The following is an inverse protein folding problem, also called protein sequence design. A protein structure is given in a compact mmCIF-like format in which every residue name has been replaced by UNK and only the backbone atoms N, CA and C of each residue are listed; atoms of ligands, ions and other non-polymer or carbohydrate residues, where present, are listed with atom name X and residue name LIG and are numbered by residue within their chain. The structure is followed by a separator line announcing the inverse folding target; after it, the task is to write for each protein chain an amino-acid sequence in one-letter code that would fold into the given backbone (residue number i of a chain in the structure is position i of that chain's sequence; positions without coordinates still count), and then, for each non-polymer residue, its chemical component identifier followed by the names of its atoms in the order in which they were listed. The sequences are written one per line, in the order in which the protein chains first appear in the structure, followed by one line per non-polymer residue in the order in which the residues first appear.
data_IF_941032099704
#
_entry.id   IF_941032099704
#
_cell.length_a   1.000
_cell.length_b   1.000
_cell.length_c   1.000
_cell.angle_alpha   90.00
_cell.angle_beta   90.00
_cell.angle_gamma   90.00
#
_symmetry.space_group_name_H-M   'P 1'
#
loop_
_entity.id
_entity.type
_entity.pdbx_description
1 polymer ?
#
# COMPACT_ATOMS: atom_id res chain seq x y z
N UNK A 1 27.10 63.57 -21.88
CA UNK A 1 26.37 62.24 -23.13
C UNK A 1 26.87 60.82 -22.54
N UNK A 2 28.28 60.21 -22.16
CA UNK A 2 28.26 58.96 -22.00
C UNK A 2 28.25 58.92 -20.57
N UNK A 3 27.74 59.72 -19.04
CA UNK A 3 27.50 59.24 -18.05
C UNK A 3 26.20 58.82 -18.15
N UNK A 4 25.21 59.65 -19.10
CA UNK A 4 23.49 59.27 -19.34
C UNK A 4 23.25 58.27 -20.07
N UNK A 5 23.97 57.25 -20.81
CA UNK A 5 24.55 56.55 -21.69
C UNK A 5 24.62 55.41 -20.42
N UNK A 6 25.47 55.14 -19.76
CA UNK A 6 26.05 54.24 -19.32
C UNK A 6 25.21 53.80 -18.13
N UNK A 7 24.28 54.99 -17.52
CA UNK A 7 23.17 55.37 -16.55
C UNK A 7 21.88 54.45 -17.03
N UNK A 8 21.57 54.79 -18.53
CA UNK A 8 20.28 54.08 -18.77
C UNK A 8 20.69 52.62 -19.30
N UNK A 9 21.73 52.52 -19.72
CA UNK A 9 21.91 50.61 -19.99
C UNK A 9 22.14 50.34 -18.77
N UNK A 10 22.78 50.70 -17.27
CA UNK A 10 22.83 49.89 -16.31
C UNK A 10 21.16 49.62 -15.67
N UNK A 11 20.83 51.27 -15.96
CA UNK A 11 19.17 51.21 -14.90
C UNK A 11 18.58 50.03 -15.75
N UNK A 12 18.34 50.30 -16.87
CA UNK A 12 16.86 50.41 -18.00
C UNK A 12 17.01 48.57 -18.83
N UNK A 13 18.56 49.00 -19.39
CA UNK A 13 18.73 48.43 -20.66
C UNK A 13 19.42 46.71 -20.07
N UNK A 14 20.31 46.27 -18.86
CA UNK A 14 20.77 45.24 -18.59
C UNK A 14 20.00 44.46 -17.96
N UNK A 15 18.94 45.01 -17.32
CA UNK A 15 17.88 43.90 -16.05
C UNK A 15 17.03 43.48 -16.89
N UNK A 16 16.51 44.39 -18.29
CA UNK A 16 15.65 43.58 -19.35
C UNK A 16 16.68 42.66 -20.23
N UNK A 17 17.70 42.38 -20.39
CA UNK A 17 18.04 41.30 -21.25
C UNK A 17 18.32 40.07 -19.97
N UNK A 18 18.50 40.54 -18.85
CA UNK A 18 18.82 39.77 -17.69
C UNK A 18 17.27 38.67 -17.91
N UNK A 19 16.14 39.61 -17.49
CA UNK A 19 14.49 39.02 -17.67
C UNK A 19 14.04 38.32 -18.95
N UNK A 20 14.84 39.13 -20.09
CA UNK A 20 14.62 38.16 -21.56
C UNK A 20 15.32 36.66 -21.30
N UNK A 21 16.50 37.01 -20.82
CA UNK A 21 17.52 35.62 -20.64
C UNK A 21 16.97 34.57 -19.77
N UNK A 22 16.20 35.15 -18.51
CA UNK A 22 15.43 34.19 -17.68
C UNK A 22 14.29 33.47 -18.40
N UNK A 23 13.50 34.27 -19.08
CA UNK A 23 11.93 33.53 -19.76
C UNK A 23 12.67 32.52 -20.81
N UNK A 24 13.60 33.03 -21.63
CA UNK A 24 13.76 31.76 -22.55
C UNK A 24 14.54 30.88 -21.99
N UNK A 25 15.27 30.18 -21.01
CA UNK A 25 15.18 29.27 -20.12
C UNK A 25 14.10 28.73 -19.12
N UNK A 26 13.04 29.40 -19.44
CA UNK A 26 11.65 29.00 -18.32
C UNK A 26 11.49 27.77 -19.05
N UNK A 27 11.44 26.37 -18.55
CA UNK A 27 11.24 25.33 -19.49
C UNK A 27 12.59 24.62 -19.46
N UNK A 28 13.49 25.12 -19.81
CA UNK A 28 14.67 24.03 -20.40
C UNK A 28 15.77 23.65 -19.29
N UNK A 29 15.51 24.25 -18.50
CA UNK A 29 16.19 23.91 -17.04
C UNK A 29 15.18 24.45 -16.17
N UNK A 30 15.87 23.32 -14.82
CA UNK A 30 15.01 23.69 -13.33
C UNK A 30 15.55 24.69 -12.60
N UNK A 31 15.33 26.11 -12.86
CA UNK A 31 16.03 27.28 -12.44
C UNK A 31 15.26 27.27 -10.94
N UNK A 32 16.10 27.60 -9.86
CA UNK A 32 15.52 28.06 -8.78
C UNK A 32 15.58 29.57 -9.12
N UNK A 33 14.24 30.01 -8.92
CA UNK A 33 13.73 30.93 -9.17
C UNK A 33 14.21 32.18 -7.56
N UNK A 34 15.36 32.58 -7.61
CA UNK A 34 15.89 33.55 -6.22
C UNK A 34 14.71 34.60 -6.82
N UNK A 35 13.99 35.10 -5.43
CA UNK A 35 13.39 36.19 -5.66
C UNK A 35 14.10 37.37 -5.39
N UNK A 36 15.04 37.94 -5.89
CA UNK A 36 15.61 39.39 -5.72
C UNK A 36 14.67 40.60 -5.53
N UNK A 37 14.79 41.40 -4.42
CA UNK A 37 13.53 41.92 -3.65
C UNK A 37 13.40 43.20 -3.59
N UNK A 38 14.33 43.85 -4.62
CA UNK A 38 15.10 45.32 -4.30
C UNK A 38 14.26 46.69 -5.24
N UNK A 39 14.00 46.46 -6.18
CA UNK A 39 13.31 47.17 -7.04
C UNK A 39 11.72 47.56 -6.94
N UNK A 40 11.70 48.74 -6.66
CA UNK A 40 9.91 49.24 -6.88
C UNK A 40 9.67 50.12 -7.82
N UNK A 41 10.95 50.21 -9.06
CA UNK A 41 10.13 50.61 -10.01
C UNK A 41 9.31 50.12 -11.08
N UNK A 42 9.19 50.54 -12.31
CA UNK A 42 8.60 49.19 -13.63
C UNK A 42 8.95 48.20 -13.79
N UNK A 43 10.34 48.08 -14.07
CA UNK A 43 11.40 46.90 -14.12
C UNK A 43 10.58 46.37 -12.79
N UNK A 44 11.36 46.40 -12.22
CA UNK A 44 10.70 45.32 -10.71
C UNK A 44 9.07 44.49 -10.86
N UNK A 45 8.68 45.57 -11.25
CA UNK A 45 6.75 45.36 -11.36
C UNK A 45 6.82 44.57 -12.17
N UNK A 46 7.71 44.52 -13.71
CA UNK A 46 7.30 43.22 -14.74
C UNK A 46 8.42 42.39 -14.15
N UNK A 47 9.34 42.67 -13.82
CA UNK A 47 10.23 41.32 -13.04
C UNK A 47 9.67 40.58 -12.42
N UNK A 48 8.70 41.24 -11.10
CA UNK A 48 7.80 40.17 -10.28
C UNK A 48 7.11 39.46 -11.11
N UNK A 49 5.78 40.17 -11.55
CA UNK A 49 4.87 38.93 -12.57
C UNK A 49 5.75 38.57 -13.57
N UNK A 50 6.46 38.42 -14.36
CA UNK A 50 7.39 37.53 -15.05
C UNK A 50 7.55 36.12 -13.77
N UNK A 51 7.85 36.53 -12.76
CA UNK A 51 8.09 35.59 -11.96
C UNK A 51 7.32 34.57 -11.57
N UNK A 52 5.98 35.18 -11.01
CA UNK A 52 4.83 34.69 -10.89
C UNK A 52 4.12 33.86 -11.71
N UNK A 53 4.72 34.28 -12.86
CA UNK A 53 4.01 33.71 -14.06
C UNK A 53 5.20 32.12 -14.51
N UNK A 54 5.83 32.43 -14.21
CA UNK A 54 7.08 31.41 -14.38
C UNK A 54 7.45 30.20 -13.41
N UNK A 55 6.98 30.67 -12.53
CA UNK A 55 6.12 29.94 -11.31
C UNK A 55 5.74 29.01 -11.74
N UNK A 56 3.71 29.72 -11.79
CA UNK A 56 3.08 28.90 -12.24
C UNK A 56 3.00 27.97 -13.27
N UNK A 57 3.59 28.50 -14.12
CA UNK A 57 4.59 27.21 -15.37
C UNK A 57 4.92 26.19 -15.13
N UNK A 58 5.69 26.55 -14.16
CA UNK A 58 6.77 25.41 -13.65
C UNK A 58 5.69 24.55 -12.54
N UNK A 59 4.59 24.88 -11.67
CA UNK A 59 4.13 24.19 -11.23
C UNK A 59 3.01 23.58 -11.69
N UNK A 60 2.59 24.00 -13.19
CA UNK A 60 1.32 23.50 -13.98
C UNK A 60 2.07 22.59 -14.51
N UNK A 61 3.36 22.33 -15.59
CA UNK A 61 4.14 21.58 -15.86
C UNK A 61 4.51 20.24 -15.09
N UNK A 62 4.86 20.53 -13.59
CA UNK A 62 5.38 19.14 -12.64
C UNK A 62 3.80 18.96 -12.87
N UNK A 63 2.88 19.12 -12.27
CA UNK A 63 1.62 18.60 -12.41
C UNK A 63 1.16 17.70 -13.63
N UNK A 64 1.07 18.23 -14.68
CA UNK A 64 0.63 17.67 -15.55
C UNK A 64 1.46 16.07 -16.05
N UNK A 65 3.08 16.45 -16.15
CA UNK A 65 3.92 15.02 -15.60
C UNK A 65 3.80 14.10 -14.69
N UNK A 66 3.47 14.77 -13.34
CA UNK A 66 2.30 13.51 -12.65
C UNK A 66 1.18 13.29 -12.85
N UNK A 67 0.41 13.92 -13.47
CA UNK A 67 -1.06 13.34 -13.95
C UNK A 67 -0.76 12.19 -15.25
N UNK A 68 0.29 12.57 -16.15
CA UNK A 68 0.56 11.82 -17.43
C UNK A 68 1.40 10.58 -16.85
N UNK A 69 2.28 10.53 -15.76
CA UNK A 69 2.59 9.45 -14.85
C UNK A 69 1.78 8.45 -14.09
N UNK A 70 0.70 9.23 -13.69
CA UNK A 70 -0.25 8.91 -13.23
C UNK A 70 -1.48 7.72 -14.25
N UNK A 71 -1.65 8.58 -15.36
CA UNK A 71 -2.15 8.02 -16.40
C UNK A 71 -1.72 6.31 -16.66
N UNK A 72 -0.08 6.64 -17.15
CA UNK A 72 0.08 5.04 -17.36
C UNK A 72 -0.01 4.22 -16.74
N UNK A 73 0.22 4.75 -15.24
CA UNK A 73 0.79 4.49 -14.24
C UNK A 73 -0.64 3.01 -13.91
N UNK A 74 -1.48 3.87 -14.05
CA UNK A 74 -3.58 3.04 -14.25
C UNK A 74 -3.45 2.28 -15.25
N UNK A 75 -3.13 2.54 -16.87
CA UNK A 75 -3.16 2.03 -17.60
C UNK A 75 -2.44 0.68 -17.42
N UNK A 76 -1.13 0.71 -17.32
CA UNK A 76 -0.39 -0.38 -17.13
C UNK A 76 -0.89 -1.31 -15.80
N UNK A 77 -1.58 -0.82 -14.80
CA UNK A 77 -2.50 -1.54 -13.80
C UNK A 77 -3.62 -2.04 -14.14
N UNK A 78 -4.60 -1.91 -15.18
CA UNK A 78 -5.72 -2.09 -16.14
C UNK A 78 -5.05 -3.02 -16.35
N UNK A 79 -4.04 -3.37 -17.44
CA UNK A 79 -3.80 -4.25 -18.57
C UNK A 79 -2.97 -5.43 -17.53
N UNK A 80 -2.67 -5.53 -16.52
CA UNK A 80 -2.30 -6.10 -15.44
C UNK A 80 -3.23 -7.21 -14.55
N UNK A 81 -4.06 -6.44 -14.51
CA UNK A 81 -5.05 -6.95 -13.91
C UNK A 81 -6.29 -7.88 -14.92
N UNK A 82 -6.47 -7.20 -16.21
CA UNK A 82 -6.78 -8.26 -17.11
C UNK A 82 -5.66 -9.49 -17.60
N UNK A 83 -4.81 -9.11 -17.64
CA UNK A 83 -3.71 -10.59 -17.66
C UNK A 83 -4.08 -11.61 -16.71
N UNK A 84 -3.95 -11.03 -15.37
CA UNK A 84 -3.79 -11.69 -14.27
C UNK A 84 -5.50 -12.94 -13.76
N UNK A 85 -6.31 -12.09 -14.78
CA UNK A 85 -7.55 -12.98 -14.67
C UNK A 85 -7.72 -13.75 -15.71
N UNK A 86 -6.98 -13.66 -16.43
CA UNK A 86 -6.91 -14.58 -17.94
C UNK A 86 -6.35 -15.41 -17.50
N UNK A 87 -5.05 -14.92 -16.25
CA UNK A 87 -4.42 -16.29 -16.07
C UNK A 87 -4.96 -17.23 -14.93
N UNK A 88 -5.91 -16.45 -14.13
CA UNK A 88 -6.50 -17.03 -13.33
C UNK A 88 -7.71 -18.41 -13.49
N UNK A 89 -8.44 -17.84 -14.72
CA UNK A 89 -9.67 -18.93 -15.40
C UNK A 89 -8.72 -19.80 -16.19
N UNK A 90 -7.50 -20.06 -16.63
CA UNK A 90 -6.83 -20.87 -17.17
C UNK A 90 -6.07 -22.42 -15.83
N UNK A 91 -5.80 -21.95 -14.48
CA UNK A 91 -5.51 -22.43 -13.47
C UNK A 91 -6.43 -23.06 -12.98
N UNK A 92 -7.74 -22.06 -13.06
CA UNK A 92 -9.12 -22.51 -12.58
C UNK A 92 -9.31 -24.09 -13.18
N UNK A 93 -9.20 -23.77 -14.54
CA UNK A 93 -9.45 -25.12 -15.37
C UNK A 93 -9.00 -25.97 -15.18
N UNK A 94 -7.33 -25.42 -15.49
CA UNK A 94 -6.28 -26.88 -14.82
C UNK A 94 -7.06 -27.51 -13.38
N UNK A 95 -6.59 -27.06 -12.38
CA UNK A 95 -7.21 -27.62 -10.85
C UNK A 95 -8.33 -28.12 -11.28
N UNK A 96 -9.65 -27.82 -12.01
CA UNK A 96 -11.12 -28.79 -12.05
C UNK A 96 -10.46 -29.64 -12.45
N UNK A 97 -10.04 -29.97 -13.86
CA UNK A 97 -9.78 -31.05 -14.41
C UNK A 97 -8.99 -31.90 -13.53
N UNK A 98 -7.76 -31.54 -12.99
CA UNK A 98 -6.87 -32.24 -12.04
C UNK A 98 -7.86 -33.18 -10.99
N UNK A 99 -8.75 -32.57 -10.13
CA UNK A 99 -9.84 -32.55 -9.17
C UNK A 99 -10.45 -33.91 -10.09
N UNK A 100 -11.17 -33.65 -11.13
CA UNK A 100 -11.86 -34.58 -11.91
C UNK A 100 -10.91 -35.99 -12.33
N UNK A 101 -9.66 -35.68 -12.88
CA UNK A 101 -9.09 -36.86 -13.14
C UNK A 101 -8.69 -37.61 -11.68
N UNK A 102 -8.30 -37.24 -10.69
CA UNK A 102 -8.34 -37.59 -9.25
C UNK A 102 -8.70 -38.96 -9.17
N UNK A 103 -10.47 -38.63 -9.08
CA UNK A 103 -11.56 -39.41 -8.95
C UNK A 103 -11.40 -40.34 -9.68
N UNK A 104 -11.29 -40.36 -11.02
CA UNK A 104 -11.11 -41.46 -11.86
C UNK A 104 -9.55 -42.45 -12.17
N UNK A 105 -8.76 -41.94 -11.09
CA UNK A 105 -7.45 -43.17 -11.53
C UNK A 105 -7.27 -43.40 -9.82
N UNK A 106 -6.75 -44.63 -10.10
CA UNK A 106 -6.94 -46.17 -9.31
C UNK A 106 -5.24 -45.97 -8.90
N UNK A 107 -4.03 -45.79 -10.00
CA UNK A 107 -2.63 -46.05 -9.94
C UNK A 107 -2.47 -44.73 -8.65
N UNK A 108 -1.36 -45.23 -8.16
CA UNK A 108 -1.07 -44.15 -6.89
C UNK A 108 0.14 -43.10 -7.23
N UNK A 109 0.84 -43.26 -8.23
CA UNK A 109 1.52 -42.57 -9.40
C UNK A 109 1.35 -41.29 -9.66
N UNK A 110 -0.04 -41.83 -10.33
CA UNK A 110 -1.35 -40.88 -10.89
C UNK A 110 -1.65 -39.65 -10.02
N UNK A 111 -2.28 -40.80 -8.84
CA UNK A 111 -3.02 -39.72 -7.83
C UNK A 111 -1.54 -38.95 -7.37
N UNK A 112 -0.30 -39.56 -6.83
CA UNK A 112 0.65 -38.24 -6.21
C UNK A 112 0.23 -36.79 -7.15
N UNK A 113 1.27 -37.52 -8.76
CA UNK A 113 0.95 -36.44 -9.66
C UNK A 113 -0.30 -35.56 -9.98
N UNK A 114 -1.27 -35.95 -9.92
CA UNK A 114 -2.52 -35.34 -9.77
C UNK A 114 -2.70 -33.86 -8.60
N UNK A 115 -2.27 -35.00 -7.40
CA UNK A 115 -2.24 -33.94 -6.26
C UNK A 115 -1.24 -32.88 -6.24
N UNK A 116 0.13 -32.79 -6.50
CA UNK A 116 0.90 -32.11 -7.10
C UNK A 116 0.38 -31.02 -7.64
N UNK A 117 -0.09 -31.28 -9.04
CA UNK A 117 -1.19 -30.12 -10.17
C UNK A 117 -1.79 -29.46 -9.30
N UNK A 118 -3.22 -30.32 -8.54
CA UNK A 118 -3.99 -29.68 -7.57
C UNK A 118 -3.18 -28.68 -6.51
N UNK A 119 -2.22 -28.81 -5.97
CA UNK A 119 -1.78 -28.00 -5.10
C UNK A 119 -0.84 -27.05 -5.51
N UNK A 120 -0.22 -26.79 -6.61
CA UNK A 120 0.60 -25.80 -7.35
C UNK A 120 -0.14 -25.07 -7.84
N UNK A 121 -1.72 -25.56 -8.78
CA UNK A 121 -2.87 -24.29 -9.32
C UNK A 121 -3.63 -23.64 -8.05
N UNK A 122 -3.71 -23.99 -6.92
CA UNK A 122 -3.83 -23.28 -5.85
C UNK A 122 -2.60 -22.57 -5.24
N UNK A 123 -1.79 -22.63 -5.23
CA UNK A 123 -0.91 -21.65 -4.61
C UNK A 123 -0.58 -20.72 -6.02
N UNK A 124 -0.73 -21.22 -7.34
CA UNK A 124 -0.67 -20.28 -8.46
C UNK A 124 -2.20 -19.26 -8.63
N UNK A 125 -3.42 -19.53 -8.29
CA UNK A 125 -4.56 -18.65 -7.86
C UNK A 125 -4.51 -18.18 -6.75
N UNK A 126 -3.75 -18.35 -5.89
CA UNK A 126 -3.63 -17.63 -4.75
C UNK A 126 -2.46 -16.15 -5.32
N UNK A 127 -1.42 -16.45 -6.07
CA UNK A 127 -0.78 -15.70 -6.38
C UNK A 127 -1.32 -14.43 -7.49
N UNK A 128 -2.31 -15.36 -8.14
CA UNK A 128 -3.52 -14.09 -9.01
C UNK A 128 -4.34 -12.94 -8.35
N UNK A 129 -4.21 -13.83 -7.06
CA UNK A 129 -5.61 -13.09 -5.99
C UNK A 129 -4.42 -11.98 -5.09
N UNK A 130 -3.50 -12.08 -5.21
CA UNK A 130 -2.28 -11.15 -4.62
C UNK A 130 -2.14 -10.32 -5.58
N UNK A 131 -1.93 -10.41 -6.72
CA UNK A 131 -1.60 -9.10 -7.66
C UNK A 131 -3.02 -8.93 -8.40
N UNK A 132 -4.12 -9.40 -8.24
CA UNK A 132 -5.46 -8.63 -8.64
C UNK A 132 -5.64 -7.74 -7.39
N UNK A 133 -5.44 -7.83 -5.98
CA UNK A 133 -5.48 -7.06 -5.36
C UNK A 133 -4.35 -5.90 -4.94
N UNK A 134 -3.29 -5.98 -5.17
CA UNK A 134 -2.40 -5.36 -5.55
C UNK A 134 -2.65 -3.83 -6.76
N UNK A 135 -3.63 -4.90 -7.63
CA UNK A 135 -3.75 -3.81 -9.47
C UNK A 135 -4.87 -3.33 -8.88
N UNK A 136 -5.60 -3.55 -7.34
CA UNK A 136 -7.51 -2.61 -7.28
C UNK A 136 -8.47 -3.79 -7.89
N UNK A 137 -8.41 -4.31 -8.89
CA UNK A 137 -9.49 -5.40 -9.84
C UNK A 137 -10.25 -6.09 -9.12
N UNK A 138 -9.61 -6.84 -8.31
CA UNK A 138 -10.47 -7.49 -7.31
C UNK A 138 -11.81 -6.82 -6.73
N UNK A 139 -12.20 -7.60 -7.06
CA UNK A 139 -14.02 -7.40 -6.39
C UNK A 139 -14.47 -7.92 -5.05
N UNK A 140 -14.89 -7.33 -4.13
CA UNK A 140 -15.26 -8.21 -2.84
C UNK A 140 -16.85 -8.33 -2.91
N UNK A 141 -17.19 -9.33 -1.90
CA UNK A 141 -18.68 -9.59 -1.81
C UNK A 141 -18.79 -9.32 -0.03
N UNK A 142 -18.83 -7.75 0.34
CA UNK A 142 -18.65 -7.41 1.49
C UNK A 142 -20.18 -7.55 2.12
N UNK A 143 -20.10 -8.03 3.62
CA UNK A 143 -21.68 -8.04 3.93
C UNK A 143 -21.37 -8.16 5.60
N UNK A 144 -22.39 -7.37 6.43
CA UNK A 144 -22.14 -6.92 7.59
C UNK A 144 -21.55 -8.46 8.86
N UNK A 145 -20.66 -8.39 9.45
CA UNK A 145 -20.29 -9.32 10.16
C UNK A 145 -20.40 -9.21 11.88
N UNK A 146 -19.81 -9.58 12.55
CA UNK A 146 -19.98 -9.09 14.18
C UNK A 146 -17.81 -9.49 13.97
N UNK A 147 -17.11 -8.99 13.94
CA UNK A 147 -15.76 -8.75 14.12
C UNK A 147 -15.02 -9.87 15.25
N UNK A 148 -15.83 -9.54 16.48
CA UNK A 148 -14.82 -10.85 17.59
C UNK A 148 -15.86 -12.14 17.42
N UNK A 149 -16.45 -12.50 16.85
CA UNK A 149 -17.08 -14.06 16.31
C UNK A 149 -15.88 -14.34 14.99
N UNK A 150 -15.93 -13.24 14.34
CA UNK A 150 -15.04 -13.45 13.25
C UNK A 150 -13.51 -14.11 13.95
N UNK A 151 -13.09 -13.14 14.41
CA UNK A 151 -11.80 -13.63 14.88
C UNK A 151 -11.82 -15.09 16.24
N UNK A 152 -12.97 -15.53 16.46
CA UNK A 152 -12.96 -16.32 16.94
C UNK A 152 -12.94 -17.33 16.76
N UNK A 153 -13.75 -17.52 15.25
CA UNK A 153 -14.26 -18.64 13.94
C UNK A 153 -12.65 -19.21 13.62
N UNK A 154 -11.40 -17.70 13.65
CA UNK A 154 -10.13 -18.20 12.94
C UNK A 154 -9.10 -18.72 13.70
N UNK A 155 -9.57 -18.65 15.95
CA UNK A 155 -8.27 -19.24 16.73
C UNK A 155 -7.74 -20.47 16.42
N UNK A 156 -8.47 -21.62 15.80
CA UNK A 156 -7.57 -23.09 15.18
C UNK A 156 -6.98 -22.52 14.18
N UNK A 157 -7.35 -21.58 13.58
CA UNK A 157 -6.64 -21.84 12.36
C UNK A 157 -5.20 -20.87 12.62
N UNK A 158 -5.36 -19.88 12.91
CA UNK A 158 -4.23 -18.96 13.88
C UNK A 158 -3.21 -19.69 14.51
N UNK A 159 -3.58 -20.74 15.52
CA UNK A 159 -2.58 -21.58 16.48
C UNK A 159 -2.44 -22.82 15.77
N UNK A 160 -2.84 -23.46 14.56
CA UNK A 160 -2.11 -24.09 13.82
C UNK A 160 -1.06 -23.97 12.85
N UNK A 161 -0.89 -22.59 12.29
CA UNK A 161 -0.13 -21.90 11.19
C UNK A 161 1.27 -22.22 12.57
N UNK A 162 1.08 -21.15 14.01
CA UNK A 162 2.30 -20.69 14.48
C UNK A 162 2.62 -21.65 15.37
N UNK A 163 4.33 -21.95 15.68
CA UNK A 163 4.95 -23.03 15.90
C UNK A 163 4.64 -23.10 17.54
N UNK A 164 4.73 -24.47 18.27
CA UNK A 164 4.69 -24.16 19.25
C UNK A 164 5.17 -23.30 20.59
N UNK A 165 6.32 -22.75 19.73
CA UNK A 165 7.57 -21.79 20.94
C UNK A 165 6.66 -20.60 20.92
N UNK A 166 5.32 -20.15 20.07
CA UNK A 166 4.69 -19.12 20.37
C UNK A 166 3.24 -19.17 20.78
N UNK A 167 3.55 -18.38 21.93
CA UNK A 167 2.11 -18.28 22.33
C UNK A 167 1.02 -17.30 22.04
N UNK A 168 0.17 -17.84 21.79
CA UNK A 168 -1.17 -16.96 21.54
C UNK A 168 -2.30 -16.46 22.35
N UNK A 169 -2.41 -15.29 22.61
CA UNK A 169 -3.48 -14.43 23.48
C UNK A 169 -4.59 -13.96 22.74
N UNK A 170 -5.68 -13.69 23.27
CA UNK A 170 -6.75 -13.61 22.79
C UNK A 170 -7.48 -12.44 23.59
N UNK A 171 -7.12 -11.36 23.32
CA UNK A 171 -7.81 -10.48 24.50
C UNK A 171 -9.37 -9.47 23.37
N UNK A 172 -10.50 -10.21 23.74
CA UNK A 172 -12.15 -10.05 23.11
C UNK A 172 -12.69 -8.94 23.61
N UNK A 173 -13.15 -7.87 22.93
CA UNK A 173 -14.03 -6.83 23.35
C UNK A 173 -15.78 -7.58 23.80
N UNK A 174 -15.70 -7.13 25.27
CA UNK A 174 -17.12 -8.21 25.64
C UNK A 174 -18.04 -7.46 24.61
N UNK A 175 -18.03 -6.26 23.81
CA UNK A 175 -18.86 -5.70 23.80
C UNK A 175 -19.07 -5.64 22.11
N UNK A 176 -20.75 -6.01 21.50
CA UNK A 176 -20.31 -6.19 19.84
C UNK A 176 -19.42 -5.27 19.05
N UNK A 177 -18.73 -5.75 18.21
CA UNK A 177 -17.99 -4.69 16.96
C UNK A 177 -18.66 -5.42 15.81
N UNK A 178 -19.59 -4.84 15.24
CA UNK A 178 -20.59 -4.79 13.58
C UNK A 178 -19.48 -4.42 13.05
N UNK A 179 -18.85 -4.58 12.20
CA UNK A 179 -18.61 -4.23 10.73
C UNK A 179 -19.09 -4.60 9.58
N UNK A 180 -18.23 -3.99 8.24
CA UNK A 180 -18.78 -4.47 6.92
C UNK A 180 -17.86 -5.08 6.36
N UNK A 181 -17.49 -6.54 5.88
CA UNK A 181 -15.82 -6.89 5.32
C UNK A 181 -16.30 -8.40 4.83
N UNK A 182 -15.61 -8.36 3.71
CA UNK A 182 -15.58 -9.49 2.76
C UNK A 182 -14.71 -10.84 3.84
N UNK A 183 -15.35 -11.49 3.81
CA UNK A 183 -14.74 -13.02 4.57
C UNK A 183 -13.34 -13.60 4.66
N UNK A 184 -13.29 -13.25 2.87
CA UNK A 184 -12.18 -14.11 2.16
C UNK A 184 -11.25 -13.38 2.11
N UNK A 185 -11.24 -11.49 2.29
CA UNK A 185 -10.43 -10.50 2.24
C UNK A 185 -9.94 -10.69 3.64
N UNK A 186 -10.76 -10.63 4.38
CA UNK A 186 -10.03 -10.36 5.84
C UNK A 186 -9.67 -11.54 6.35
N UNK A 187 -9.77 -13.12 5.93
CA UNK A 187 -9.27 -14.01 6.12
C UNK A 187 -7.12 -13.81 6.16
N UNK A 188 -7.16 -13.43 4.77
CA UNK A 188 -5.90 -13.14 3.59
C UNK A 188 -5.31 -11.90 4.81
N UNK A 189 -6.07 -10.78 5.33
CA UNK A 189 -5.51 -9.98 5.89
C UNK A 189 -4.97 -10.54 7.04
N UNK A 190 -6.04 -11.41 8.02
CA UNK A 190 -5.07 -11.85 9.66
C UNK A 190 -4.17 -13.34 8.96
N UNK A 191 -4.00 -13.64 8.43
CA UNK A 191 -2.50 -14.83 7.74
C UNK A 191 -1.79 -14.36 7.20
N UNK A 192 -2.00 -13.07 6.62
CA UNK A 192 -0.47 -12.26 6.34
C UNK A 192 0.18 -11.69 7.49
N UNK A 193 -0.72 -11.20 8.27
CA UNK A 193 -0.30 -10.60 9.58
C UNK A 193 0.40 -11.73 10.50
N UNK A 194 -0.40 -12.95 10.92
CA UNK A 194 0.01 -14.01 11.46
C UNK A 194 1.34 -14.33 11.29
N UNK A 195 1.57 -14.71 9.61
CA UNK A 195 2.40 -15.23 9.18
C UNK A 195 4.02 -14.29 9.12
N UNK A 196 3.99 -13.08 8.96
CA UNK A 196 4.60 -12.23 9.25
C UNK A 196 4.91 -12.11 10.61
N UNK A 197 4.35 -12.33 11.67
CA UNK A 197 4.64 -12.02 12.90
C UNK A 197 5.49 -13.53 13.43
N UNK A 198 4.97 -14.72 12.81
CA UNK A 198 5.92 -15.87 12.87
C UNK A 198 7.43 -15.49 12.67
N UNK A 199 7.45 -14.77 11.13
CA UNK A 199 8.63 -14.84 10.31
C UNK A 199 9.53 -13.76 11.61
N UNK A 200 8.76 -13.44 12.42
CA UNK A 200 9.48 -12.29 13.11
C UNK A 200 10.02 -12.98 14.75
N UNK A 201 9.27 -13.72 14.89
CA UNK A 201 9.33 -14.23 16.43
C UNK A 201 10.43 -15.60 15.60
N UNK A 202 11.55 -15.77 15.61
CA UNK A 202 11.85 -17.52 15.08
C UNK A 202 12.32 -18.43 16.39
N UNK A 203 12.62 -17.33 17.44
CA UNK A 203 13.15 -17.99 18.69
C UNK A 203 11.66 -18.22 19.87
N UNK A 204 10.42 -18.53 18.98
CA UNK A 204 9.27 -18.10 20.13
C UNK A 204 8.96 -16.71 20.62
N UNK A 205 7.81 -16.25 21.16
CA UNK A 205 7.12 -15.21 21.94
C UNK A 205 5.69 -15.28 21.76
N UNK A 206 4.97 -13.77 21.80
CA UNK A 206 3.76 -14.14 22.23
C UNK A 206 3.00 -13.07 21.06
N UNK A 207 1.86 -13.98 20.64
CA UNK A 207 1.30 -13.16 19.66
C UNK A 207 0.17 -12.77 20.55
N UNK A 208 -0.54 -11.37 20.96
CA UNK A 208 -1.52 -11.26 21.24
C UNK A 208 -2.78 -10.71 20.14
N UNK A 209 -4.31 -10.99 20.03
CA UNK A 209 -4.93 -10.89 19.14
C UNK A 209 -6.07 -9.88 20.00
N UNK A 210 -6.38 -8.76 19.74
CA UNK A 210 -7.06 -7.84 20.59
C UNK A 210 -8.03 -7.15 19.48
N UNK A 211 -9.52 -6.80 20.46
CA UNK A 211 -9.92 -6.36 19.73
C UNK A 211 -10.93 -5.18 20.82
N UNK A 212 -11.30 -3.48 20.17
CA UNK A 212 -11.50 -3.20 21.21
C UNK A 212 -12.71 -2.01 20.11
N UNK A 213 -13.76 -1.63 20.92
CA UNK A 213 -14.50 -0.20 19.89
C UNK A 213 -13.68 1.37 20.39
N UNK A 214 -13.02 1.82 19.61
CA UNK A 214 -12.12 3.21 19.68
C UNK A 214 -13.06 4.51 18.90
N UNK A 215 -13.11 5.77 19.72
CA UNK A 215 -13.13 6.51 19.20
C UNK A 215 -11.73 7.54 18.47
N UNK A 216 -12.12 7.75 16.85
CA UNK A 216 -11.06 8.51 16.09
C UNK A 216 -11.65 9.47 15.58
N UNK A 217 -11.36 10.49 14.67
CA UNK A 217 -11.73 11.75 13.56
C UNK A 217 -13.18 11.71 13.77
N UNK A 218 -13.84 11.77 15.17
CA UNK A 218 -15.08 11.70 15.31
C UNK A 218 -16.48 10.94 15.15
N UNK A 219 -15.43 9.59 14.58
CA UNK A 219 -16.29 8.07 14.25
C UNK A 219 -15.82 7.21 15.38
N UNK A 220 -17.22 6.30 15.62
CA UNK A 220 -16.34 4.89 16.13
C UNK A 220 -15.90 4.00 14.95
N UNK A 221 -14.57 3.01 15.51
CA UNK A 221 -13.94 2.48 14.99
C UNK A 221 -14.37 0.81 15.76
N UNK A 222 -14.41 -0.18 14.79
CA UNK A 222 -13.80 -1.19 15.67
C UNK A 222 -12.21 -1.54 14.68
N UNK A 223 -11.63 -2.06 16.41
CA UNK A 223 -10.06 -2.17 16.06
C UNK A 223 -9.86 -3.09 16.35
N UNK A 224 -8.65 -3.97 15.38
CA UNK A 224 -8.38 -4.97 15.71
C UNK A 224 -6.82 -4.52 15.67
N UNK A 225 -6.01 -5.15 17.11
CA UNK A 225 -4.87 -5.11 17.42
C UNK A 225 -4.47 -6.58 17.25
N UNK A 226 -3.63 -6.64 16.20
CA UNK A 226 -1.77 -8.35 16.01
C UNK A 226 -0.87 -7.46 16.46
N UNK A 227 -0.65 -7.87 17.92
CA UNK A 227 0.81 -7.52 18.44
C UNK A 227 1.70 -8.70 18.23
N UNK A 228 2.97 -8.53 17.94
CA UNK A 228 3.85 -9.74 18.48
C UNK A 228 5.33 -9.16 19.16
N UNK A 229 6.11 -9.86 19.56
CA UNK A 229 7.34 -9.58 20.79
C UNK A 229 8.55 -9.88 19.95
N UNK A 230 8.55 -10.18 19.02
CA UNK A 230 9.25 -10.34 17.65
C UNK A 230 10.44 -9.14 17.36
N UNK A 231 11.35 -9.47 16.24
CA UNK A 231 12.24 -8.61 15.99
C UNK A 231 12.16 -6.91 15.30
N UNK A 232 11.08 -6.61 15.24
CA UNK A 232 10.59 -5.12 15.27
C UNK A 232 11.12 -4.72 13.94
N UNK A 233 11.09 -3.27 13.83
CA UNK A 233 11.19 -2.64 12.42
C UNK A 233 12.01 -1.05 13.32
N UNK A 234 12.95 -0.80 12.35
CA UNK A 234 13.47 0.93 12.56
C UNK A 234 11.75 2.06 11.60
N UNK A 235 12.38 2.75 11.78
CA UNK A 235 11.69 4.14 11.40
C UNK A 235 11.44 3.82 9.60
N UNK A 236 12.94 3.58 9.37
CA UNK A 236 13.14 3.62 7.95
C UNK A 236 12.07 2.18 7.02
N UNK A 237 12.53 1.53 7.68
CA UNK A 237 11.28 0.34 7.01
C UNK A 237 9.60 0.37 7.28
N UNK A 238 9.74 0.85 8.22
CA UNK A 238 8.42 0.72 8.71
C UNK A 238 7.25 2.17 7.87
N UNK A 239 8.53 3.23 7.17
CA UNK A 239 7.54 4.21 5.83
C UNK A 239 7.37 3.26 5.00
N UNK A 240 7.96 2.03 4.97
CA UNK A 240 8.10 1.35 3.10
C UNK A 240 7.28 0.09 3.18
N UNK A 241 7.27 -0.62 4.85
CA UNK A 241 6.41 -1.30 4.64
C UNK A 241 5.00 -2.04 4.09
N UNK A 242 4.66 -1.17 3.52
CA UNK A 242 3.45 -1.02 2.58
C UNK A 242 3.41 -0.71 1.00
N UNK A 243 5.14 -0.69 0.69
CA UNK A 243 5.29 -0.37 -0.76
C UNK A 243 5.07 -1.86 -0.86
N UNK A 244 4.23 -2.25 -2.76
CA UNK A 244 4.89 -3.30 -3.17
C UNK A 244 6.04 -4.09 -3.49
N UNK A 245 6.26 -4.72 -2.97
CA UNK A 245 7.33 -5.83 -3.03
C UNK A 245 8.70 -5.02 -2.49
N UNK A 246 7.87 -4.60 -1.37
CA UNK A 246 9.21 -4.14 -0.24
C UNK A 246 9.35 -5.42 0.88
N UNK A 247 10.66 -6.27 0.70
CA UNK A 247 10.92 -7.15 1.84
C UNK A 247 12.35 -7.30 2.45
N UNK A 248 12.60 -6.97 3.84
CA UNK A 248 13.46 -7.55 4.41
C UNK A 248 13.80 -8.79 4.54
N UNK A 249 13.36 -9.88 3.83
CA UNK A 249 13.66 -11.32 3.81
C UNK A 249 14.35 -12.22 2.69
N UNK A 250 14.66 -10.44 1.62
CA UNK A 250 15.48 -11.74 0.77
C UNK A 250 14.50 -12.20 -0.66
N UNK A 251 14.96 -13.21 -0.93
CA UNK A 251 14.16 -14.12 -1.90
C UNK A 251 13.41 -15.25 -1.08
N UNK A 252 13.02 -14.87 -0.01
CA UNK A 252 11.86 -15.77 1.10
C UNK A 252 10.58 -14.98 0.94
N UNK A 253 10.64 -13.69 0.38
CA UNK A 253 9.40 -12.61 0.54
C UNK A 253 9.40 -12.22 -0.45
N UNK A 254 7.92 -12.28 -1.21
CA UNK A 254 7.28 -11.69 -2.07
C UNK A 254 7.08 -10.48 -2.14
N UNK A 255 7.13 -9.92 -0.92
CA UNK A 255 7.02 -8.33 -0.56
C UNK A 255 5.54 -7.95 -0.57
N UNK A 256 4.75 -9.02 -0.98
CA UNK A 256 3.21 -8.20 -1.29
C UNK A 256 2.28 -8.45 -0.03
N UNK A 257 2.66 -9.18 0.68
CA UNK A 257 1.66 -9.28 1.93
C UNK A 257 1.05 -8.49 2.79
N UNK A 258 2.00 -7.32 3.38
CA UNK A 258 1.50 -6.22 3.55
C UNK A 258 1.10 -5.51 3.13
N UNK A 259 1.63 -4.88 1.57
CA UNK A 259 0.77 -4.30 1.10
C UNK A 259 -0.81 -4.65 0.41
N UNK A 260 -0.70 -5.79 0.62
CA UNK A 260 -2.25 -6.38 0.25
C UNK A 260 -2.86 -5.86 1.57
N UNK A 261 -2.74 -6.23 3.08
CA UNK A 261 -3.29 -5.44 3.87
C UNK A 261 -3.47 -4.73 3.77
N UNK A 262 -2.35 -3.56 3.22
CA UNK A 262 -2.75 -2.20 3.56
C UNK A 262 -4.11 -2.00 2.48
N UNK A 263 -4.11 -2.62 0.82
CA UNK A 263 -5.31 -2.25 0.44
C UNK A 263 -6.16 -2.65 0.75
N UNK A 264 -6.64 -4.29 1.63
CA UNK A 264 -7.80 -4.52 1.64
C UNK A 264 -8.32 -3.96 2.72
N UNK A 265 -7.93 -3.04 3.55
CA UNK A 265 -7.97 -2.38 4.60
C UNK A 265 -8.56 -1.06 4.16
N UNK A 266 -8.15 -0.68 3.24
CA UNK A 266 -8.25 0.70 2.63
C UNK A 266 -9.66 0.77 1.88
N UNK A 267 -9.77 -0.35 1.01
CA UNK A 267 -10.88 -0.76 0.22
C UNK A 267 -12.19 -1.14 0.91
N UNK A 268 -11.82 -1.92 2.51
CA UNK A 268 -13.27 -1.69 3.31
C UNK A 268 -13.23 -0.17 4.50
N UNK A 269 -13.12 0.54 3.85
CA UNK A 269 -13.12 1.97 4.24
C UNK A 269 -12.22 2.23 5.76
N UNK A 270 -11.49 1.31 5.88
CA UNK A 270 -9.92 1.50 7.42
C UNK A 270 -8.83 2.13 7.30
N UNK A 271 -8.67 2.19 8.41
CA UNK A 271 -6.57 2.69 8.12
C UNK A 271 -6.08 1.43 9.21
N UNK A 272 -4.91 1.95 9.00
CA UNK A 272 -3.85 0.70 9.81
C UNK A 272 -3.19 1.62 9.86
N UNK A 273 -2.39 2.15 11.74
CA UNK A 273 -1.78 2.31 12.47
C UNK A 273 -0.60 0.90 12.87
N UNK A 274 0.81 1.43 12.90
CA UNK A 274 1.86 0.35 13.03
C UNK A 274 2.72 1.26 14.26
N UNK A 275 3.04 0.16 15.28
CA UNK A 275 4.05 0.76 16.06
C UNK A 275 5.18 -0.34 16.02
N UNK A 276 6.17 -0.67 16.11
CA UNK A 276 7.19 -1.31 16.18
C UNK A 276 8.05 -0.40 16.51
N UNK A 277 9.16 -1.37 17.19
CA UNK A 277 10.39 -0.81 17.79
C UNK A 277 11.68 -2.18 17.53
N UNK A 278 12.67 -1.56 17.10
CA UNK A 278 13.68 -2.90 16.95
C UNK A 278 13.81 -4.05 18.70
N UNK A 279 13.93 -5.35 18.01
CA UNK A 279 13.88 -5.59 19.18
C UNK A 279 12.91 -5.78 20.35
N UNK A 280 11.91 -5.34 20.24
CA UNK A 280 10.36 -4.99 21.32
C UNK A 280 9.30 -5.93 20.40
N UNK A 281 9.45 -6.50 18.93
CA UNK A 281 8.00 -6.46 18.14
C UNK A 281 7.33 -5.45 17.75
N UNK A 282 6.26 -5.54 17.05
CA UNK A 282 5.82 -4.87 16.28
C UNK A 282 4.26 -5.31 16.50
N UNK A 283 3.05 -4.01 17.00
CA UNK A 283 1.57 -3.95 16.89
C UNK A 283 1.19 -3.36 15.71
N UNK A 284 -0.11 -4.06 15.29
CA UNK A 284 -0.76 -3.30 13.86
C UNK A 284 -2.03 -3.37 14.43
N UNK A 285 -2.31 -1.92 14.51
CA UNK A 285 -3.81 -1.08 14.64
C UNK A 285 -4.66 -1.49 13.39
N UNK A 286 -5.83 -2.35 13.05
CA UNK A 286 -6.59 -2.14 11.75
C UNK A 286 -8.02 -1.74 12.43
N UNK A 287 -8.34 -0.36 12.08
CA UNK A 287 -9.33 0.28 11.89
C UNK A 287 -10.16 -0.01 11.04
N UNK A 288 -11.54 -0.14 11.26
CA UNK A 288 -12.80 -0.68 10.73
C UNK A 288 -13.78 0.20 10.95
N UNK A 289 -14.69 1.00 10.13
CA UNK A 289 -15.64 2.14 10.58
C UNK A 289 -16.81 0.68 11.22
N UNK A 290 -16.81 1.39 12.68
CA UNK A 290 -18.08 0.36 13.36
C UNK A 290 -19.63 0.96 13.03
N UNK A 291 -20.39 0.07 12.04
CA UNK A 291 -21.62 -0.11 11.85
C UNK A 291 -22.69 0.37 13.21
N UNK A 292 -23.64 1.45 12.74
CA UNK A 292 -24.60 1.60 14.02
C UNK A 292 -25.48 0.07 14.10
N UNK A 293 -25.41 0.05 15.46
CA UNK A 293 -26.42 -0.69 15.95
C UNK A 293 -27.99 -0.17 15.64
#
# INVERSE_FOLDING_TARGET
MFFVLIYITRRYTNPLIEISKRISEVGIKEIKIEKHHERTDEIGVLSRAISDVSIQIINTKELEKRICEAELFESVRRSLGEAVHKFKDLINVIHEFAILAQTKVTNEFAKNALSQITNASEKAMHLAREILTVTGVRKYEIEPLELNSLILSMKTKIESVLADSIKVVFEISEKPLPVKLDIKAFDEVIMNLILNSKDAMTEGGILTVKTKKAYYLDKHYAVLSISDTGTGMDEETKKRIFEPFFTTKGAKGTGLGLSIVYKIVKDHEGFIEVDSIPNKGTTFNLYFPLQQV
#
